data_IF_212222229388
#
_entry.id   IF_212222229388
#
_cell.length_a   1.000
_cell.length_b   1.000
_cell.length_c   1.000
_cell.angle_alpha   90.00
_cell.angle_beta   90.00
_cell.angle_gamma   90.00
#
_symmetry.space_group_name_H-M   'P 1'
#
loop_
_entity.id
_entity.type
_entity.pdbx_description
1 polymer ?
#
# COMPACT_ATOMS: atom_id res chain seq x y z
N UNK A 1 -5.35 7.82 12.26
CA UNK A 1 -4.92 8.97 11.97
C UNK A 1 -3.84 9.09 13.23
N UNK A 2 -2.14 9.95 11.86
CA UNK A 2 -0.82 10.03 12.93
C UNK A 2 -0.74 10.90 12.15
N UNK A 3 -0.35 12.27 13.15
CA UNK A 3 0.45 13.02 12.23
C UNK A 3 1.93 12.95 13.05
N UNK A 4 2.93 13.01 12.12
CA UNK A 4 4.26 13.21 12.47
C UNK A 4 4.90 14.59 11.89
N UNK A 5 5.76 15.44 12.67
CA UNK A 5 6.36 16.86 11.94
C UNK A 5 7.18 16.65 12.49
N UNK A 6 8.48 17.02 11.77
CA UNK A 6 10.08 17.25 11.97
C UNK A 6 10.07 18.66 12.61
N UNK A 7 11.27 19.06 13.27
CA UNK A 7 11.62 20.51 12.39
C UNK A 7 12.62 21.17 11.90
N UNK A 8 11.89 20.37 10.69
CA UNK A 8 12.69 20.50 9.11
C UNK A 8 11.64 21.05 7.95
N UNK A 9 10.65 21.55 8.37
CA UNK A 9 9.35 22.42 7.77
C UNK A 9 8.55 20.66 7.00
N UNK A 10 8.74 19.87 7.26
CA UNK A 10 8.07 18.57 7.00
C UNK A 10 6.78 18.00 7.78
N UNK A 11 5.68 17.94 7.32
CA UNK A 11 4.25 17.65 7.88
C UNK A 11 4.13 16.54 7.12
N UNK A 12 3.51 15.40 7.90
CA UNK A 12 3.33 14.09 7.45
C UNK A 12 1.96 13.71 7.94
N UNK A 13 1.28 13.72 7.14
CA UNK A 13 -0.69 12.89 7.23
C UNK A 13 -0.84 12.36 7.08
N UNK A 14 -1.01 11.05 7.93
CA UNK A 14 -1.64 9.68 7.54
C UNK A 14 -2.99 9.16 8.23
N UNK A 15 -3.19 9.00 6.94
CA UNK A 15 -4.82 8.44 7.07
C UNK A 15 -5.14 7.65 7.06
N UNK A 16 -5.26 5.96 7.56
CA UNK A 16 -5.65 4.07 7.13
C UNK A 16 -7.00 4.52 7.57
N UNK A 17 -7.84 3.91 6.61
CA UNK A 17 -9.02 3.26 6.56
C UNK A 17 -8.51 1.96 6.19
N UNK A 18 -8.81 0.50 7.54
CA UNK A 18 -8.94 -0.80 7.01
C UNK A 18 -10.15 -1.43 8.20
N UNK A 19 -10.20 -2.61 7.44
CA UNK A 19 -11.04 -3.26 7.58
C UNK A 19 -11.18 -4.89 7.37
N UNK A 20 -11.57 -6.00 7.84
CA UNK A 20 -11.96 -7.37 7.79
C UNK A 20 -12.87 -7.62 7.49
N UNK A 21 -13.49 -8.95 6.48
CA UNK A 21 -14.25 -9.78 6.00
C UNK A 21 -14.62 -10.41 7.41
N UNK A 22 -15.95 -10.31 7.94
CA UNK A 22 -15.86 -11.56 9.29
C UNK A 22 -15.75 -13.00 9.59
N UNK A 23 -15.37 -13.29 8.60
CA UNK A 23 -14.46 -14.51 8.29
C UNK A 23 -13.08 -14.44 8.05
N UNK A 24 -12.65 -13.34 8.43
CA UNK A 24 -11.17 -13.23 8.27
C UNK A 24 -10.58 -13.32 7.34
N UNK A 25 -11.42 -14.26 6.09
CA UNK A 25 -10.52 -14.23 4.57
C UNK A 25 -10.35 -13.13 4.40
N UNK A 26 -10.97 -11.94 4.23
CA UNK A 26 -10.52 -11.01 3.63
C UNK A 26 -9.99 -9.71 4.23
N UNK A 27 -8.97 -8.90 3.94
CA UNK A 27 -8.67 -7.93 4.66
C UNK A 27 -8.58 -6.79 3.32
N UNK A 28 -8.92 -5.50 3.92
CA UNK A 28 -8.52 -4.15 3.31
C UNK A 28 -8.08 -3.26 3.65
N UNK A 29 -7.08 -2.50 2.96
CA UNK A 29 -6.91 -1.42 3.80
C UNK A 29 -6.76 -0.23 2.43
N UNK A 30 -7.21 1.08 3.64
CA UNK A 30 -6.92 2.50 1.90
C UNK A 30 -5.93 3.01 3.09
N UNK A 31 -4.86 3.04 2.81
CA UNK A 31 -4.40 4.49 3.44
C UNK A 31 -3.91 5.91 2.31
N UNK A 32 -4.46 7.40 3.48
CA UNK A 32 -4.01 8.41 2.39
C UNK A 32 -2.80 8.85 3.67
N UNK A 33 -1.85 9.76 2.72
CA UNK A 33 -0.76 10.18 3.35
C UNK A 33 -0.75 11.41 2.30
N UNK A 34 -0.10 12.70 2.96
CA UNK A 34 -0.12 14.30 2.86
C UNK A 34 1.35 14.60 3.52
N UNK A 35 2.57 14.62 2.69
CA UNK A 35 3.62 15.30 2.94
C UNK A 35 3.82 16.88 2.45
N UNK A 36 3.80 17.49 3.77
CA UNK A 36 3.59 18.83 3.28
C UNK A 36 5.39 19.56 3.73
N UNK A 37 6.08 20.14 2.63
CA UNK A 37 7.52 20.04 2.82
C UNK A 37 7.85 21.49 2.21
N UNK A 38 9.27 21.81 2.55
CA UNK A 38 9.81 22.95 1.79
C UNK A 38 9.95 22.64 0.22
N UNK A 39 9.95 21.28 -0.54
CA UNK A 39 9.70 21.26 -1.95
C UNK A 39 8.37 20.81 -2.78
N UNK A 40 7.53 20.99 -1.69
CA UNK A 40 5.98 21.03 -2.52
C UNK A 40 5.13 19.82 -1.85
N UNK A 41 4.15 19.81 -1.95
CA UNK A 41 2.90 19.12 -1.04
C UNK A 41 2.88 17.23 -2.11
N UNK A 42 2.92 16.58 -1.71
CA UNK A 42 3.15 15.35 -1.68
C UNK A 42 1.68 14.76 -1.61
N UNK A 43 0.76 14.09 -2.10
CA UNK A 43 -0.22 13.62 -1.56
C UNK A 43 -0.23 12.38 -2.22
N UNK A 44 -0.51 11.18 -1.78
CA UNK A 44 -0.22 9.66 -2.13
C UNK A 44 -1.21 9.08 -1.58
N UNK A 45 -2.17 8.43 -2.48
CA UNK A 45 -3.54 7.58 -1.84
C UNK A 45 -2.94 5.86 -1.99
N UNK A 46 -3.35 5.28 -0.91
CA UNK A 46 -2.62 3.52 -1.06
C UNK A 46 -3.79 3.10 -0.84
N UNK A 47 -3.61 1.94 -1.76
CA UNK A 47 -5.13 0.61 -1.19
C UNK A 47 -4.59 -0.57 -1.32
N UNK A 48 -4.99 -0.96 -0.33
CA UNK A 48 -4.77 -2.33 -0.35
C UNK A 48 -5.68 -3.46 -0.09
N UNK A 49 -5.68 -4.83 -0.81
CA UNK A 49 -6.71 -5.77 -0.25
C UNK A 49 -5.63 -7.07 -0.20
N UNK A 50 -6.00 -8.00 0.85
CA UNK A 50 -5.67 -9.39 0.75
C UNK A 50 -6.71 -10.21 0.88
N UNK A 51 -6.80 -11.27 0.10
CA UNK A 51 -7.54 -13.07 0.20
C UNK A 51 -6.37 -13.90 0.90
N UNK A 52 -7.23 -14.46 2.24
CA UNK A 52 -6.47 -15.88 2.65
C UNK A 52 -7.06 -16.59 1.96
N UNK A 53 -7.19 -17.54 1.17
CA UNK A 53 -7.48 -18.26 0.75
C UNK A 53 -6.90 -20.20 1.35
N UNK A 54 -7.75 -21.35 1.37
CA UNK A 54 -6.83 -22.78 1.76
C UNK A 54 -5.75 -23.03 1.38
N UNK A 55 -5.64 -22.44 0.22
CA UNK A 55 -4.49 -22.47 -1.21
C UNK A 55 -3.56 -21.78 -0.95
N UNK A 56 -3.12 -20.92 -0.31
CA UNK A 56 -2.33 -19.55 0.12
C UNK A 56 -3.10 -18.41 -0.38
N UNK A 57 -2.40 -17.15 0.57
CA UNK A 57 -2.47 -15.90 -0.03
C UNK A 57 -2.44 -14.76 -0.57
N UNK A 58 -3.39 -14.41 -1.81
CA UNK A 58 -3.53 -13.52 -2.17
C UNK A 58 -3.23 -12.47 -1.78
N UNK A 59 -2.23 -11.01 -2.07
CA UNK A 59 -2.62 -10.11 -1.76
C UNK A 59 -2.15 -9.02 -2.99
N UNK A 60 -3.24 -7.41 -3.03
CA UNK A 60 -3.06 -6.83 -3.89
C UNK A 60 -2.67 -5.53 -3.72
N UNK A 61 -2.24 -4.43 -3.98
CA UNK A 61 -1.88 -2.99 -3.81
C UNK A 61 -1.62 -2.11 -4.65
N UNK A 62 -1.69 -0.83 -4.45
CA UNK A 62 -2.18 0.04 -5.54
C UNK A 62 -1.91 1.31 -4.79
N UNK A 63 -0.95 2.21 -5.41
CA UNK A 63 -0.60 3.52 -4.86
C UNK A 63 -0.50 4.73 -5.76
N UNK A 64 -0.96 5.71 -5.50
CA UNK A 64 -0.88 6.90 -6.42
C UNK A 64 -0.56 7.75 -5.70
N UNK A 65 0.54 8.68 -6.44
CA UNK A 65 0.97 10.06 -5.90
C UNK A 65 0.90 11.16 -7.09
N UNK A 66 1.00 12.18 -6.14
CA UNK A 66 1.07 13.79 -7.30
C UNK A 66 1.60 14.03 -8.34
N UNK A 67 2.80 13.23 -8.05
CA UNK A 67 4.48 13.15 -8.98
C UNK A 67 4.38 12.55 -10.26
N UNK A 68 2.99 11.98 -10.14
CA UNK A 68 2.57 11.01 -11.60
C UNK A 68 3.20 9.50 -10.96
N UNK A 69 3.49 9.45 -10.16
CA UNK A 69 4.12 7.98 -9.16
C UNK A 69 2.97 7.06 -9.21
N UNK A 70 2.30 5.76 -10.23
CA UNK A 70 1.58 4.97 -10.19
C UNK A 70 2.01 3.58 -9.65
N UNK A 71 1.94 2.72 -8.52
CA UNK A 71 2.66 1.84 -8.45
C UNK A 71 0.84 0.76 -7.82
N UNK A 72 1.56 -0.42 -8.69
CA UNK A 72 0.27 -1.48 -8.68
C UNK A 72 1.46 -2.66 -8.33
N UNK A 73 0.88 -3.55 -7.29
CA UNK A 73 1.53 -5.13 -6.70
C UNK A 73 0.38 -5.91 -6.85
N UNK A 74 0.79 -7.04 -7.27
CA UNK A 74 0.29 -8.28 -6.87
C UNK A 74 0.92 -9.46 -6.11
N UNK A 75 0.94 -9.95 -5.02
CA UNK A 75 1.47 -11.21 -4.15
C UNK A 75 0.85 -11.88 -4.33
N UNK A 76 0.88 -13.44 -4.44
CA UNK A 76 0.21 -14.68 -4.40
C UNK A 76 1.66 -15.37 -3.70
N UNK A 77 1.43 -15.74 -2.82
CA UNK A 77 2.31 -16.40 -2.11
C UNK A 77 2.59 -17.96 -2.28
N UNK A 78 2.02 -17.93 -3.58
CA UNK A 78 3.23 -19.39 -3.80
C UNK A 78 3.79 -19.13 -5.07
N UNK A 79 4.63 -18.10 -4.86
CA UNK A 79 6.22 -17.42 -5.51
C UNK A 79 5.82 -16.51 -6.82
N UNK A 80 5.04 -15.64 -6.60
CA UNK A 80 4.93 -14.81 -7.76
C UNK A 80 4.64 -12.97 -7.42
N UNK A 81 5.79 -12.11 -6.95
CA UNK A 81 5.07 -10.62 -7.21
C UNK A 81 5.02 -9.92 -8.34
N UNK A 82 4.35 -9.28 -9.01
CA UNK A 82 3.84 -8.71 -10.18
C UNK A 82 4.12 -7.03 -9.28
N UNK A 83 4.89 -6.27 -10.03
CA UNK A 83 5.02 -4.61 -9.60
C UNK A 83 5.12 -4.32 -11.11
N UNK A 84 4.73 -2.25 -11.16
CA UNK A 84 4.43 -1.81 -12.01
C UNK A 84 6.03 -1.63 -12.64
N UNK A 85 7.05 -2.25 -11.87
CA UNK A 85 8.36 -2.07 -12.81
C UNK A 85 9.01 -3.28 -13.31
N UNK A 86 8.53 -4.48 -13.27
CA UNK A 86 8.68 -5.75 -13.59
C UNK A 86 7.58 -6.67 -12.57
N UNK A 87 7.78 -8.14 -13.62
CA UNK A 87 7.62 -9.38 -12.77
C UNK A 87 8.89 -9.95 -11.81
N UNK A 88 8.34 -10.09 -10.60
CA UNK A 88 9.38 -11.14 -9.90
C UNK A 88 8.71 -12.01 -9.28
N UNK A 89 8.93 -13.28 -10.31
CA UNK A 89 9.21 -14.49 -9.78
C UNK A 89 9.95 -14.80 -8.37
N UNK A 90 9.56 -14.71 -7.14
CA UNK A 90 10.13 -15.46 -6.07
C UNK A 90 9.67 -16.56 -5.35
N UNK A 91 10.53 -18.23 -5.56
CA UNK A 91 10.01 -18.89 -5.47
C UNK A 91 10.16 -19.29 -4.08
N UNK A 92 9.26 -19.81 -3.22
CA UNK A 92 9.44 -20.00 -1.98
C UNK A 92 9.57 -21.27 -2.12
N UNK A 93 11.02 -21.60 -1.00
CA UNK A 93 11.57 -23.27 -1.09
C UNK A 93 11.67 -23.19 0.04
#
# INVERSE_FOLDING_TARGET
MSARTDMEGSANFNNTASGNTEDGKINYSISTASNTGDYGDLNQISGYGSWSSPYGPLSVSTSFSDDSSKQYSANYSGGMVVHTGGLTMAPER
#
